data_IF_447024301515
#
_entry.id   IF_447024301515
#
_cell.length_a   1.000
_cell.length_b   1.000
_cell.length_c   1.000
_cell.angle_alpha   90.00
_cell.angle_beta   90.00
_cell.angle_gamma   90.00
#
_symmetry.space_group_name_H-M   'P 1'
#
loop_
_entity.id
_entity.type
_entity.pdbx_description
1 polymer ?
#
# COMPACT_ATOMS: atom_id res chain seq x y z
N UNK A 1 35.31 10.58 21.59
CA UNK A 1 36.73 9.79 21.73
C UNK A 1 36.84 8.37 21.03
N UNK A 2 37.97 8.10 20.13
CA UNK A 2 37.44 7.08 19.54
C UNK A 2 38.68 6.25 20.89
N UNK A 3 38.45 4.99 20.06
CA UNK A 3 38.61 3.62 21.32
C UNK A 3 40.19 3.55 22.02
N UNK A 4 41.01 4.38 20.51
CA UNK A 4 42.40 4.70 21.32
C UNK A 4 42.87 5.67 22.12
N UNK A 5 41.76 6.07 22.59
CA UNK A 5 41.98 7.95 22.93
C UNK A 5 41.82 8.57 22.26
N UNK A 6 42.02 8.76 21.04
CA UNK A 6 42.14 10.26 19.66
C UNK A 6 40.29 10.83 20.05
N UNK A 7 40.88 11.75 19.64
CA UNK A 7 39.28 12.41 19.62
C UNK A 7 39.70 14.06 18.35
N UNK A 8 38.59 13.78 17.64
CA UNK A 8 38.56 14.95 16.50
C UNK A 8 37.34 15.81 16.60
N UNK A 9 37.25 17.29 16.36
CA UNK A 9 35.97 17.94 16.36
C UNK A 9 35.84 18.12 15.01
N UNK A 10 34.00 18.33 15.00
CA UNK A 10 33.36 18.72 13.66
C UNK A 10 32.20 19.75 13.85
N UNK A 11 31.63 20.75 13.28
CA UNK A 11 30.66 20.81 12.98
C UNK A 11 29.55 20.68 12.99
N UNK A 12 29.42 19.60 11.70
CA UNK A 12 29.03 18.25 11.72
C UNK A 12 29.19 16.59 11.16
N UNK A 13 28.44 15.83 11.35
CA UNK A 13 28.50 14.40 11.04
C UNK A 13 27.46 14.01 10.65
N UNK A 14 27.82 13.26 9.34
CA UNK A 14 26.45 12.72 8.31
C UNK A 14 26.56 11.27 8.58
N UNK A 15 25.75 10.29 9.13
CA UNK A 15 25.89 9.25 9.06
C UNK A 15 24.85 8.04 8.12
N UNK A 16 25.95 7.42 7.42
CA UNK A 16 25.23 6.63 6.25
C UNK A 16 25.63 5.35 6.86
N UNK A 17 24.89 4.80 8.38
CA UNK A 17 24.97 3.56 8.64
C UNK A 17 23.91 1.98 7.59
N UNK A 18 22.94 2.76 6.55
CA UNK A 18 22.36 1.72 5.91
C UNK A 18 20.76 1.64 6.19
N UNK A 19 20.10 0.94 5.88
CA UNK A 19 18.65 0.95 6.25
C UNK A 19 18.17 -0.39 6.75
N UNK A 20 17.22 -0.88 7.37
CA UNK A 20 16.63 -2.54 7.11
C UNK A 20 15.40 -2.04 6.81
N UNK A 21 14.85 -2.42 5.66
CA UNK A 21 13.55 -2.59 5.59
C UNK A 21 12.37 -3.23 6.20
N UNK A 22 11.09 -2.69 6.23
CA UNK A 22 10.70 -3.20 7.06
C UNK A 22 9.27 -4.04 6.74
N UNK A 23 9.56 -4.79 5.47
CA UNK A 23 8.87 -5.72 4.71
C UNK A 23 8.14 -7.46 4.95
N UNK A 24 8.51 -7.58 6.40
CA UNK A 24 7.90 -8.87 6.95
C UNK A 24 6.74 -9.16 6.99
N UNK A 25 5.79 -8.27 6.89
CA UNK A 25 4.30 -8.60 7.21
C UNK A 25 4.13 -8.68 5.44
N UNK A 26 4.56 -7.96 4.22
CA UNK A 26 4.55 -8.19 2.76
C UNK A 26 5.05 -9.30 2.62
N UNK A 27 5.89 -9.42 2.81
CA UNK A 27 6.86 -11.25 2.76
C UNK A 27 5.91 -12.22 2.98
N UNK A 28 5.06 -12.18 4.45
CA UNK A 28 4.30 -13.40 5.49
C UNK A 28 3.38 -13.47 4.79
N UNK A 29 2.45 -12.27 3.50
CA UNK A 29 0.70 -12.21 2.91
C UNK A 29 1.61 -12.37 1.40
N UNK A 30 2.81 -13.10 1.03
CA UNK A 30 3.25 -13.75 -0.31
C UNK A 30 3.16 -12.46 -1.37
N UNK A 31 3.61 -11.47 -0.87
CA UNK A 31 4.27 -9.92 -1.56
C UNK A 31 5.57 -10.31 -2.14
N UNK A 32 5.83 -10.13 -3.36
CA UNK A 32 7.19 -9.78 -4.08
C UNK A 32 7.97 -8.64 -3.47
N UNK A 33 9.34 -9.08 -3.05
CA UNK A 33 10.05 -8.21 -2.56
C UNK A 33 11.29 -8.29 -2.83
N UNK A 34 11.98 -6.96 -3.53
CA UNK A 34 13.24 -7.42 -4.18
C UNK A 34 14.29 -7.54 -3.29
N UNK A 35 15.26 -8.22 -3.48
CA UNK A 35 16.32 -8.72 -2.45
C UNK A 35 17.17 -8.37 -1.26
N UNK A 36 17.31 -6.97 -1.92
CA UNK A 36 17.36 -5.85 0.07
C UNK A 36 16.23 -5.68 0.74
N UNK A 37 14.97 -6.25 0.61
CA UNK A 37 13.46 -6.08 0.98
C UNK A 37 12.55 -5.00 0.87
N UNK A 38 12.93 -4.26 -0.28
CA UNK A 38 12.17 -3.33 -0.23
C UNK A 38 10.75 -4.24 -1.11
N UNK A 39 9.50 -3.71 -0.67
CA UNK A 39 8.36 -4.11 -1.89
C UNK A 39 8.18 -3.45 -3.12
N UNK A 40 7.87 -4.39 -3.80
CA UNK A 40 7.90 -4.11 -5.35
C UNK A 40 6.49 -3.53 -5.73
N UNK A 41 6.11 -2.60 -6.23
CA UNK A 41 4.89 -2.14 -6.28
C UNK A 41 4.79 -1.63 -8.12
N UNK A 42 3.91 -1.24 -8.10
CA UNK A 42 3.60 -0.74 -9.46
C UNK A 42 3.37 0.86 -9.73
N UNK A 43 2.85 1.43 -10.72
CA UNK A 43 2.36 3.57 -10.70
C UNK A 43 1.86 3.36 -9.89
N UNK A 44 0.66 2.83 -9.39
CA UNK A 44 -0.51 3.45 -8.44
C UNK A 44 -0.01 3.05 -7.12
N UNK A 45 1.61 2.30 -6.58
CA UNK A 45 1.96 1.96 -5.15
C UNK A 45 0.78 0.68 -5.17
N UNK A 46 -0.03 -0.08 -5.53
CA UNK A 46 -0.14 -1.58 -5.78
C UNK A 46 0.95 -2.37 -5.74
N UNK A 47 1.19 -3.18 -4.58
CA UNK A 47 1.74 -4.66 -4.78
C UNK A 47 1.98 -5.81 -5.74
N UNK A 48 1.80 -6.59 -5.63
CA UNK A 48 2.16 -8.12 -6.44
C UNK A 48 0.79 -8.52 -5.55
N UNK A 49 0.14 -8.04 -4.57
CA UNK A 49 -1.08 -8.69 -4.15
C UNK A 49 -1.88 -7.70 -4.32
N UNK A 50 -3.32 -7.88 -5.37
CA UNK A 50 -4.73 -7.49 -5.75
C UNK A 50 -5.00 -6.74 -4.23
N UNK A 51 -5.26 -5.27 -4.37
CA UNK A 51 -6.27 -4.67 -2.78
C UNK A 51 -4.94 -4.17 -1.96
N UNK A 52 -4.04 -4.49 -2.18
CA UNK A 52 -2.64 -4.29 -1.44
C UNK A 52 -1.78 -3.14 -1.77
N UNK A 53 -1.37 -2.46 -0.68
CA UNK A 53 -0.27 -1.02 -1.18
C UNK A 53 0.31 -1.40 -0.36
N UNK A 54 1.64 -0.73 -0.79
CA UNK A 54 3.10 -0.02 0.18
C UNK A 54 3.53 1.14 -0.66
N UNK A 55 4.19 2.12 0.55
CA UNK A 55 4.64 3.34 0.24
C UNK A 55 5.70 3.85 1.29
N UNK A 56 6.17 4.87 0.98
CA UNK A 56 7.15 5.63 1.78
C UNK A 56 9.14 4.39 1.96
N UNK A 57 8.79 4.34 2.99
CA UNK A 57 10.56 3.27 3.11
C UNK A 57 10.13 2.73 2.83
N UNK A 58 9.19 1.62 2.56
CA UNK A 58 8.65 0.21 2.48
C UNK A 58 8.94 -0.11 1.28
N UNK A 59 8.98 1.43 0.15
CA UNK A 59 9.29 1.08 -1.11
C UNK A 59 10.16 1.67 -1.61
N UNK A 60 11.24 0.89 -2.86
CA UNK A 60 12.62 1.34 -3.12
C UNK A 60 12.29 2.98 -3.82
N UNK A 61 12.51 4.04 -3.00
CA UNK A 61 12.27 5.28 -3.71
C UNK A 61 13.07 6.14 -2.53
N UNK A 62 13.23 7.67 -2.96
CA UNK A 62 13.84 8.45 -1.72
C UNK A 62 13.06 8.37 -0.24
N UNK A 63 13.63 7.95 0.55
CA UNK A 63 13.00 8.37 1.98
C UNK A 63 13.07 9.60 2.43
N UNK A 64 12.09 10.09 1.85
CA UNK A 64 11.59 11.48 2.26
C UNK A 64 10.26 11.79 2.77
N UNK A 65 9.26 12.39 3.75
CA UNK A 65 8.15 12.78 4.10
C UNK A 65 7.35 13.20 2.46
N UNK A 66 7.75 14.02 1.80
CA UNK A 66 6.99 14.44 0.87
C UNK A 66 6.84 13.55 -0.82
N UNK A 67 7.68 12.17 -0.61
CA UNK A 67 8.09 11.37 -1.53
C UNK A 67 6.86 10.07 -0.74
N UNK A 68 6.94 9.99 0.49
CA UNK A 68 5.97 9.00 1.14
C UNK A 68 4.44 9.60 1.44
N UNK A 69 4.16 10.52 1.27
CA UNK A 69 3.13 11.39 1.59
C UNK A 69 2.25 10.95 0.00
N UNK A 70 3.03 11.87 -1.38
CA UNK A 70 2.62 11.63 -2.80
C UNK A 70 2.26 10.12 -3.13
N UNK A 71 3.12 9.11 -2.94
CA UNK A 71 2.87 7.55 -3.06
C UNK A 71 1.64 7.56 -2.16
N UNK A 72 1.36 7.61 -0.85
CA UNK A 72 0.27 7.81 -0.23
C UNK A 72 -1.10 8.06 -1.12
N UNK A 73 -1.08 9.31 -1.10
CA UNK A 73 -1.83 10.20 -1.88
C UNK A 73 -1.86 9.22 -3.52
N UNK A 74 -1.46 8.74 -4.51
CA UNK A 74 -1.43 7.65 -5.71
C UNK A 74 -2.20 6.57 -4.94
N UNK A 75 -2.09 5.88 -3.86
CA UNK A 75 -2.27 4.39 -3.57
C UNK A 75 -3.82 4.55 -3.02
N UNK A 76 -4.01 5.87 -2.21
CA UNK A 76 -5.45 6.16 -1.34
C UNK A 76 -6.53 6.12 -2.97
N UNK A 77 -5.80 7.18 -4.09
CA UNK A 77 -6.78 7.63 -5.53
C UNK A 77 -6.95 5.88 -5.80
N UNK A 78 -6.46 5.63 -6.08
CA UNK A 78 -6.10 3.99 -6.72
C UNK A 78 -7.21 3.26 -5.70
N UNK A 79 -6.87 2.89 -4.75
CA UNK A 79 -7.42 2.25 -3.78
C UNK A 79 -9.15 2.73 -3.82
N UNK A 80 -9.69 3.80 -3.94
CA UNK A 80 -10.88 4.39 -3.61
C UNK A 80 -11.68 4.09 -5.49
N UNK A 81 -10.92 4.29 -6.04
CA UNK A 81 -11.84 3.82 -7.43
C UNK A 81 -11.71 2.70 -7.77
N UNK A 82 -10.86 1.10 -6.97
CA UNK A 82 -11.04 -0.23 -7.22
C UNK A 82 -12.05 -0.38 -6.62
N UNK A 83 -12.87 -0.03 -5.03
CA UNK A 83 -13.99 0.26 -4.73
C UNK A 83 -14.86 0.38 -4.92
N UNK A 84 -15.19 1.03 -5.99
CA UNK A 84 -16.51 2.12 -6.27
C UNK A 84 -16.82 0.86 -7.06
N UNK A 85 -16.43 0.34 -8.19
CA UNK A 85 -17.50 -0.45 -9.10
C UNK A 85 -17.60 -2.23 -8.06
N UNK A 86 -17.00 -2.71 -7.18
CA UNK A 86 -17.87 -3.37 -6.14
C UNK A 86 -19.66 -2.82 -5.54
N UNK A 87 -19.35 -1.66 -5.33
CA UNK A 87 -20.40 -1.07 -4.80
C UNK A 87 -21.44 -0.76 -5.88
N UNK A 88 -21.01 -0.69 -7.05
CA UNK A 88 -22.72 -0.47 -8.13
C UNK A 88 -23.27 -2.30 -8.39
N UNK A 89 -22.19 -2.83 -8.21
CA UNK A 89 -22.84 -4.37 -8.45
C UNK A 89 -23.33 -5.16 -7.29
N UNK A 90 -22.57 -4.75 -6.45
CA UNK A 90 -23.65 -5.13 -5.28
C UNK A 90 -25.19 -4.31 -5.07
N UNK A 91 -24.68 -2.80 -5.24
CA UNK A 91 -26.45 -2.10 -5.43
C UNK A 91 -27.44 -2.64 -6.51
N UNK A 92 -26.91 -3.06 -8.20
CA UNK A 92 -27.54 -3.84 -9.04
C UNK A 92 -28.03 -4.94 -8.55
N UNK A 93 -27.27 -5.84 -7.63
CA UNK A 93 -27.59 -6.97 -6.73
C UNK A 93 -29.01 -7.22 -6.28
N UNK A 94 -28.86 -6.38 -5.18
CA UNK A 94 -29.34 -6.35 -4.17
C UNK A 94 -31.08 -5.34 -5.41
N UNK A 95 -30.79 -4.44 -6.10
CA UNK A 95 -32.06 -3.89 -6.56
C UNK A 95 -32.84 -5.20 -7.58
N UNK A 96 -32.17 -5.98 -8.08
CA UNK A 96 -32.64 -7.29 -8.98
C UNK A 96 -33.11 -8.17 -7.88
N UNK A 97 -32.84 -8.51 -6.73
CA UNK A 97 -33.45 -9.63 -5.71
C UNK A 97 -34.77 -8.74 -5.45
N UNK A 98 -35.12 -7.55 -4.99
CA UNK A 98 -36.05 -6.77 -4.74
C UNK A 98 -36.93 -6.44 -5.95
N UNK A 99 -36.66 -6.93 -7.12
CA UNK A 99 -38.01 -6.81 -8.37
C UNK A 99 -38.33 -8.30 -8.51
N UNK A 100 -37.30 -9.14 -8.30
CA UNK A 100 -37.77 -10.93 -7.97
C UNK A 100 -38.68 -11.23 -7.06
N UNK A 101 -38.59 -10.46 -5.99
CA UNK A 101 -39.63 -10.93 -4.88
C UNK A 101 -40.56 -10.06 -5.37
N UNK A 102 -40.69 -8.85 -5.55
CA UNK A 102 -42.57 -7.87 -6.14
C UNK A 102 -42.93 -9.37 -7.59
N UNK A 103 -42.52 -10.31 -8.56
CA UNK A 103 -42.37 -10.77 -9.58
C UNK A 103 -43.30 -11.82 -8.46
N UNK A 104 -42.65 -12.84 -7.87
CA UNK A 104 -43.34 -13.76 -7.07
C UNK A 104 -44.56 -13.52 -6.45
N UNK A 105 -44.51 -12.23 -5.56
CA UNK A 105 -46.21 -11.68 -4.82
C UNK A 105 -47.08 -11.65 -6.32
N UNK A 106 -46.61 -11.17 -7.28
CA UNK A 106 -47.85 -10.85 -8.45
C UNK A 106 -48.97 -12.26 -8.85
N UNK A 107 -47.81 -13.07 -8.80
CA UNK A 107 -48.37 -14.73 -9.70
C UNK A 107 -48.97 -15.34 -8.71
N UNK A 108 -49.29 -15.11 -7.26
CA UNK A 108 -50.38 -15.42 -6.24
C UNK A 108 -51.35 -15.24 -6.34
N UNK A 109 -52.33 -14.29 -7.13
CA UNK A 109 -53.22 -13.83 -7.08
C UNK A 109 -54.25 -13.76 -8.30
#
# INVERSE_FOLDING_TARGET
MLKDGTSYRFDAIYLALGCKVRSQLAEAVGARCYEDGYVTVDEHQQTSIHGMYATGDAVNALNQIAIGFGQAAIAASHAHRELAPSRLDLQISLLNEHENTRLIGMSAA
#
